data_IF_914857632768
#
_entry.id   IF_914857632768
#
_cell.length_a   1.000
_cell.length_b   1.000
_cell.length_c   1.000
_cell.angle_alpha   90.00
_cell.angle_beta   90.00
_cell.angle_gamma   90.00
#
_symmetry.space_group_name_H-M   'P 1'
#
loop_
_entity.id
_entity.type
_entity.pdbx_description
1 polymer ?
#
# COMPACT_ATOMS: atom_id res chain seq x y z
N UNK A 1 -6.99 -6.08 9.69
CA UNK A 1 -6.43 -5.25 9.16
C UNK A 1 -8.09 -4.41 8.71
N UNK A 2 -7.83 -2.96 8.63
CA UNK A 2 -9.15 -1.93 8.63
C UNK A 2 -9.14 -1.14 7.26
N UNK A 3 -9.79 -0.73 6.93
CA UNK A 3 -10.03 0.41 5.57
C UNK A 3 -9.73 1.30 5.88
N UNK A 4 -8.55 1.60 5.31
CA UNK A 4 -7.49 3.11 5.42
C UNK A 4 -8.95 4.33 5.14
N UNK A 5 -8.58 5.18 5.59
CA UNK A 5 -8.95 6.71 5.98
C UNK A 5 -7.85 8.00 5.86
N UNK A 6 -8.54 8.79 6.12
CA UNK A 6 -8.34 10.02 5.60
C UNK A 6 -6.49 10.30 6.76
N UNK A 7 -6.96 10.12 7.57
CA UNK A 7 -6.17 10.33 8.86
C UNK A 7 -4.98 9.46 8.63
N UNK A 8 -5.49 8.72 8.02
CA UNK A 8 -3.59 7.20 7.95
C UNK A 8 -2.76 7.96 6.89
N UNK A 9 -3.47 8.64 6.00
CA UNK A 9 -2.14 9.27 5.52
C UNK A 9 -0.97 9.64 5.43
N UNK A 10 -0.68 10.36 6.46
CA UNK A 10 0.78 10.98 6.90
C UNK A 10 1.50 9.67 7.70
N UNK A 11 0.81 8.77 8.55
CA UNK A 11 1.21 7.72 8.72
C UNK A 11 1.72 6.47 7.70
N UNK A 12 0.84 5.94 7.15
CA UNK A 12 1.20 5.23 6.57
C UNK A 12 2.64 6.06 5.56
N UNK A 13 2.36 7.06 4.80
CA UNK A 13 3.62 7.92 4.44
C UNK A 13 4.88 7.36 4.88
N UNK A 14 4.97 8.05 6.13
CA UNK A 14 6.04 7.54 7.38
C UNK A 14 6.47 6.17 7.37
N UNK A 15 5.48 4.82 7.13
CA UNK A 15 5.33 3.38 7.47
C UNK A 15 6.44 3.25 5.77
N UNK A 16 5.89 3.91 4.48
CA UNK A 16 6.53 3.31 3.26
C UNK A 16 7.88 3.80 3.22
N UNK A 17 7.82 5.19 4.03
CA UNK A 17 9.66 5.92 4.15
C UNK A 17 10.66 4.94 4.92
N UNK A 18 10.37 3.89 6.34
CA UNK A 18 10.99 3.58 6.72
C UNK A 18 11.08 1.98 6.20
N UNK A 19 9.99 1.48 5.57
CA UNK A 19 10.00 0.05 4.88
C UNK A 19 10.35 -0.17 3.62
N UNK A 20 10.54 0.96 2.77
CA UNK A 20 10.99 0.65 1.56
C UNK A 20 12.41 0.94 1.51
N UNK A 21 12.85 0.87 0.12
CA UNK A 21 14.57 1.24 -0.59
C UNK A 21 14.32 2.74 -0.76
N UNK A 22 15.23 3.32 -0.29
CA UNK A 22 15.15 4.85 -0.83
C UNK A 22 14.81 4.65 -2.75
N UNK A 23 14.10 6.25 -3.00
CA UNK A 23 13.61 6.32 -4.31
C UNK A 23 12.22 5.26 -4.90
N UNK A 24 11.67 4.63 -3.91
CA UNK A 24 10.76 3.74 -4.57
C UNK A 24 9.48 4.87 -5.33
N UNK A 25 9.58 6.15 -5.16
CA UNK A 25 8.85 7.19 -5.90
C UNK A 25 8.88 7.18 -7.79
N UNK A 26 10.18 6.57 -7.42
CA UNK A 26 10.89 6.54 -9.17
C UNK A 26 10.77 4.93 -9.83
N UNK A 27 10.01 3.99 -9.37
CA UNK A 27 10.00 2.63 -9.68
C UNK A 27 8.46 2.74 -10.70
N UNK A 28 8.61 1.88 -11.46
CA UNK A 28 7.56 1.91 -12.37
C UNK A 28 6.16 1.72 -11.99
N UNK A 29 5.91 1.07 -10.45
CA UNK A 29 4.42 1.21 -10.26
C UNK A 29 4.32 2.11 -9.34
N UNK A 30 4.84 3.27 -9.20
CA UNK A 30 4.42 4.40 -8.44
C UNK A 30 4.41 5.13 -9.97
N UNK A 31 4.70 5.02 -11.14
CA UNK A 31 4.00 6.12 -12.20
C UNK A 31 3.14 5.41 -12.28
N UNK A 32 2.51 4.04 -12.73
CA UNK A 32 1.04 3.97 -12.80
C UNK A 32 0.22 4.42 -11.91
N UNK A 33 0.44 4.64 -10.64
CA UNK A 33 -0.11 5.16 -9.33
C UNK A 33 -0.57 6.46 -9.03
N UNK A 34 0.19 7.43 -10.00
CA UNK A 34 0.21 8.74 -10.04
C UNK A 34 -1.10 9.24 -9.81
N UNK A 35 -1.29 10.30 -9.84
CA UNK A 35 -2.61 11.23 -9.95
C UNK A 35 -4.01 10.38 -9.92
N UNK A 36 -3.90 8.82 -9.50
CA UNK A 36 -5.23 7.73 -9.44
C UNK A 36 -5.23 7.46 -7.81
N UNK A 37 -6.13 7.06 -7.21
CA UNK A 37 -7.00 6.53 -6.47
C UNK A 37 -6.65 5.39 -6.49
N UNK A 38 -6.83 4.30 -5.05
CA UNK A 38 -6.36 3.04 -5.20
C UNK A 38 -8.03 2.58 -5.59
N UNK A 39 -7.80 1.37 -6.01
CA UNK A 39 -9.24 0.51 -6.24
C UNK A 39 -10.17 0.68 -5.15
N UNK A 40 -11.84 0.91 -5.43
CA UNK A 40 -12.47 1.14 -4.13
C UNK A 40 -12.71 0.02 -3.32
N UNK A 41 -12.77 0.48 -2.07
CA UNK A 41 -12.08 -0.61 -0.75
C UNK A 41 -11.44 -1.29 -0.86
N UNK A 42 -9.99 -1.38 -1.94
CA UNK A 42 -8.97 -2.31 -1.77
C UNK A 42 -8.22 -1.23 -1.07
N UNK A 43 -7.49 -0.59 0.09
CA UNK A 43 -6.92 0.08 0.55
C UNK A 43 -7.17 -0.32 1.92
N UNK A 44 -6.08 -0.70 2.28
CA UNK A 44 -6.41 -1.21 4.11
C UNK A 44 -4.64 -0.39 5.16
N UNK A 45 -4.91 -0.60 6.15
CA UNK A 45 -3.86 -1.00 6.76
C UNK A 45 -4.24 -1.50 8.46
N UNK A 46 -2.60 -2.08 9.06
CA UNK A 46 -3.04 -2.52 10.06
C UNK A 46 -2.54 -1.53 11.26
N UNK A 47 -3.49 -1.44 12.32
CA UNK A 47 -2.90 -0.48 13.71
C UNK A 47 -2.59 -1.53 15.03
N UNK A 48 -1.72 -0.54 15.58
CA UNK A 48 -1.85 -1.25 16.68
C UNK A 48 -2.98 -1.24 17.39
N UNK A 49 -2.40 -0.75 19.36
CA UNK A 49 -3.54 -0.84 20.48
C UNK A 49 -3.40 0.67 20.22
N UNK A 50 -2.33 1.51 20.31
CA UNK A 50 -2.18 2.81 20.28
C UNK A 50 -2.81 3.76 18.96
N UNK A 51 -2.88 3.08 17.85
CA UNK A 51 -3.67 3.62 16.63
C UNK A 51 -2.47 3.63 15.86
N UNK A 52 -1.29 3.13 16.01
CA UNK A 52 -0.18 3.72 15.28
C UNK A 52 -0.11 2.43 13.77
N UNK A 53 0.18 3.41 12.84
CA UNK A 53 -0.18 2.56 11.34
C UNK A 53 1.35 1.35 11.19
N UNK A 54 0.98 -0.03 11.64
CA UNK A 54 1.66 -1.14 11.67
C UNK A 54 2.26 -1.42 10.07
N UNK A 55 1.43 -1.53 9.24
CA UNK A 55 0.71 -2.04 7.71
C UNK A 55 0.02 -1.89 7.36
N UNK A 56 0.49 -1.80 5.45
CA UNK A 56 -0.81 -1.41 4.76
C UNK A 56 -0.70 -1.92 3.41
N UNK A 57 -1.69 -2.31 2.41
CA UNK A 57 -1.91 -2.56 1.31
C UNK A 57 -2.81 -2.23 0.67
N UNK A 58 -2.43 -1.74 -0.66
CA UNK A 58 -3.46 -1.06 -1.75
C UNK A 58 -3.34 -1.85 -2.85
N UNK A 59 -4.67 -1.97 -3.48
CA UNK A 59 -5.14 -2.45 -4.72
C UNK A 59 -5.11 -0.99 -6.14
N UNK A 60 -5.00 -1.31 -7.37
CA UNK A 60 -5.06 -0.36 -8.67
C UNK A 60 -5.15 -1.54 -9.49
N UNK A 61 -6.50 -0.74 -9.90
CA UNK A 61 -7.29 -1.53 -11.18
C UNK A 61 -6.44 -0.92 -12.36
N UNK A 62 -5.79 -1.91 -13.38
CA UNK A 62 -4.74 -2.19 -14.35
C UNK A 62 -5.22 -2.70 -15.66
N UNK A 63 -5.28 -2.20 -16.63
CA UNK A 63 -5.10 -2.84 -17.68
C UNK A 63 -3.97 -3.90 -18.24
N UNK A 64 -4.46 -5.06 -18.68
CA UNK A 64 -2.94 -6.07 -19.38
C UNK A 64 -2.75 -5.30 -21.10
N UNK A 65 -2.31 -4.56 -20.97
CA UNK A 65 -2.09 -3.54 -22.29
C UNK A 65 -3.50 -3.06 -23.13
N UNK A 66 -3.24 -2.95 -24.33
CA UNK A 66 -4.68 -2.25 -25.04
C UNK A 66 -5.51 -3.33 -25.54
N UNK A 67 -7.01 -3.33 -25.10
CA UNK A 67 -8.14 -4.08 -24.77
C UNK A 67 -7.80 -5.77 -24.01
N UNK A 68 -6.96 -5.07 -23.38
CA UNK A 68 -6.44 -6.40 -22.30
C UNK A 68 -7.18 -6.78 -21.12
N UNK A 69 -6.78 -7.54 -20.63
CA UNK A 69 -8.30 -8.11 -19.34
C UNK A 69 -8.04 -7.03 -18.39
N UNK A 70 -8.85 -6.40 -17.81
CA UNK A 70 -8.77 -5.98 -16.08
C UNK A 70 -7.95 -6.57 -15.29
N UNK A 71 -6.83 -5.99 -14.47
CA UNK A 71 -6.15 -7.00 -12.96
C UNK A 71 -6.26 -5.91 -12.05
N UNK A 72 -5.75 -6.32 -11.08
CA UNK A 72 -5.46 -5.27 -9.86
C UNK A 72 -3.80 -5.29 -9.96
N UNK A 73 -3.45 -4.35 -9.75
CA UNK A 73 -1.52 -4.09 -9.47
C UNK A 73 -1.77 -4.16 -7.33
N UNK A 74 -1.05 -5.14 -7.34
CA UNK A 74 -0.50 -4.98 -5.81
C UNK A 74 0.29 -3.73 -5.49
N UNK A 75 -0.11 -2.95 -4.05
CA UNK A 75 0.93 -2.44 -3.39
C UNK A 75 0.65 -0.87 -3.85
N UNK A 76 1.20 0.03 -3.31
CA UNK A 76 2.54 -0.31 -1.95
C UNK A 76 2.06 -1.52 -0.64
N UNK A 77 2.36 -2.59 -0.36
CA UNK A 77 2.27 -3.71 0.17
C UNK A 77 3.92 -3.38 1.08
N UNK A 78 3.64 -2.67 2.34
CA UNK A 78 4.99 -2.74 3.46
C UNK A 78 4.06 -3.31 4.54
N UNK A 79 4.93 -3.92 5.92
CA UNK A 79 5.11 -4.15 7.07
C UNK A 79 6.21 -3.05 7.85
N UNK A 80 5.85 -2.81 9.06
CA UNK A 80 6.87 -2.10 10.06
C UNK A 80 8.04 -3.14 10.15
N UNK A 81 9.38 -2.45 9.57
CA UNK A 81 10.84 -3.93 9.67
C UNK A 81 10.64 -3.95 11.46
N UNK A 82 9.98 -3.43 12.27
CA UNK A 82 10.70 -3.81 13.38
C UNK A 82 9.76 -5.30 13.85
N UNK A 83 8.73 -5.29 12.56
CA UNK A 83 7.44 -6.46 12.76
C UNK A 83 7.49 -7.50 11.68
N UNK A 84 8.75 -7.74 11.10
CA UNK A 84 8.96 -8.33 9.98
C UNK A 84 9.05 -10.26 10.35
N UNK A 85 8.02 -10.71 9.59
CA UNK A 85 7.98 -12.38 9.89
C UNK A 85 7.11 -12.70 10.94
N UNK A 86 6.00 -11.74 11.72
CA UNK A 86 5.12 -11.22 12.17
C UNK A 86 3.99 -12.12 11.87
N UNK A 87 3.40 -12.43 10.32
CA UNK A 87 2.32 -12.90 9.97
C UNK A 87 1.31 -11.96 9.25
N UNK A 88 1.91 -10.24 9.67
CA UNK A 88 1.11 -9.10 9.58
C UNK A 88 0.73 -8.63 8.71
N UNK A 89 1.27 -9.28 7.08
CA UNK A 89 1.18 -8.83 5.81
C UNK A 89 0.54 -10.60 5.13
N UNK A 90 0.68 -11.61 5.60
CA UNK A 90 0.28 -12.94 5.09
C UNK A 90 -1.14 -12.90 4.77
N UNK A 91 -1.53 -11.89 4.07
CA UNK A 91 -3.30 -11.85 3.66
C UNK A 91 -3.01 -12.07 2.41
#
# INVERSE_FOLDING_TARGET
MLAEGAADVEAREALLDRAMVPKRRKKSSEKLRRGRRPSEGLAFVARDASGAVLATVRLWDVSLGEGGAAALLLGPLAVDPALKGAGIGSA
#
